data_IF_656577283257
#
_entry.id   IF_656577283257
#
_cell.length_a   1.000
_cell.length_b   1.000
_cell.length_c   1.000
_cell.angle_alpha   90.00
_cell.angle_beta   90.00
_cell.angle_gamma   90.00
#
_symmetry.space_group_name_H-M   'P 1'
#
loop_
_entity.id
_entity.type
_entity.pdbx_description
1 polymer ?
#
# COMPACT_ATOMS: atom_id res chain seq x y z
N UNK A 1 -36.51 59.20 -65.72
CA UNK A 1 -37.55 59.43 -64.84
C UNK A 1 -36.91 58.85 -63.48
N UNK A 2 -36.78 59.48 -62.56
CA UNK A 2 -37.31 60.33 -61.62
C UNK A 2 -37.85 59.03 -60.62
N UNK A 3 -37.38 59.34 -59.68
CA UNK A 3 -37.48 58.77 -57.92
C UNK A 3 -36.93 58.63 -56.77
N UNK A 4 -36.06 59.61 -56.65
CA UNK A 4 -35.55 59.73 -55.10
C UNK A 4 -36.80 59.43 -53.86
N UNK A 5 -36.42 58.27 -53.30
CA UNK A 5 -37.03 58.92 -51.55
C UNK A 5 -35.71 58.41 -50.70
N UNK A 6 -35.73 59.17 -49.68
CA UNK A 6 -35.06 59.35 -48.37
C UNK A 6 -35.03 58.16 -47.79
N UNK A 7 -34.49 57.63 -46.92
CA UNK A 7 -35.34 56.78 -45.75
C UNK A 7 -34.25 56.99 -44.09
N UNK A 8 -34.62 57.78 -43.26
CA UNK A 8 -34.72 58.13 -42.01
C UNK A 8 -33.65 56.87 -41.79
N UNK A 9 -32.09 57.62 -41.09
CA UNK A 9 -31.81 56.98 -39.71
C UNK A 9 -32.43 57.27 -38.28
N UNK A 10 -32.70 55.78 -38.18
CA UNK A 10 -33.24 55.42 -36.75
C UNK A 10 -31.93 54.33 -35.80
N UNK A 11 -31.45 55.96 -35.06
CA UNK A 11 -30.20 55.14 -33.84
C UNK A 11 -30.98 54.07 -32.96
N UNK A 12 -30.61 53.31 -32.47
CA UNK A 12 -31.16 52.13 -31.89
C UNK A 12 -30.31 52.61 -30.60
N UNK A 13 -30.82 52.77 -29.17
CA UNK A 13 -30.58 52.54 -28.48
C UNK A 13 -29.67 51.57 -27.47
N UNK A 14 -28.25 51.55 -26.89
CA UNK A 14 -27.07 50.76 -26.80
C UNK A 14 -27.98 50.43 -25.29
N UNK A 15 -28.16 48.64 -25.27
CA UNK A 15 -28.63 48.40 -24.10
C UNK A 15 -27.23 47.81 -23.29
N UNK A 16 -27.25 48.41 -22.11
CA UNK A 16 -25.83 48.08 -22.03
C UNK A 16 -26.52 46.27 -21.04
N UNK A 17 -25.52 45.82 -21.19
CA UNK A 17 -25.57 44.33 -20.26
C UNK A 17 -24.64 44.42 -19.16
N UNK A 18 -25.76 44.26 -17.72
CA UNK A 18 -25.02 43.92 -16.21
C UNK A 18 -23.52 43.06 -16.22
N UNK A 19 -22.62 43.28 -16.54
CA UNK A 19 -21.02 42.58 -16.07
C UNK A 19 -21.38 42.02 -14.55
N UNK A 20 -22.03 40.75 -14.71
CA UNK A 20 -22.03 39.55 -13.56
C UNK A 20 -20.76 39.04 -13.15
N UNK A 21 -19.79 39.75 -12.58
CA UNK A 21 -18.67 39.28 -12.04
C UNK A 21 -18.70 38.21 -10.75
N UNK A 22 -19.08 37.05 -11.24
CA UNK A 22 -19.60 36.00 -10.42
C UNK A 22 -18.04 34.96 -10.48
N UNK A 23 -17.10 35.31 -10.20
CA UNK A 23 -15.85 34.78 -9.84
C UNK A 23 -16.14 33.84 -9.09
N UNK A 24 -16.74 32.60 -9.10
CA UNK A 24 -16.60 31.60 -8.19
C UNK A 24 -15.36 31.00 -8.36
N UNK A 25 -14.43 31.48 -7.37
CA UNK A 25 -13.00 30.49 -7.07
C UNK A 25 -13.63 29.48 -6.44
N UNK A 26 -13.58 28.47 -7.26
CA UNK A 26 -13.12 27.21 -6.82
C UNK A 26 -12.31 26.55 -6.24
N UNK A 27 -11.36 26.93 -5.06
CA UNK A 27 -10.52 26.39 -4.53
C UNK A 27 -10.33 24.91 -4.26
N UNK A 28 -10.00 24.84 -5.37
CA UNK A 28 -9.68 23.48 -5.02
C UNK A 28 -8.48 23.17 -4.02
N UNK A 29 -9.52 22.76 -2.79
CA UNK A 29 -8.76 21.87 -1.48
C UNK A 29 -8.15 20.90 -1.86
N UNK A 30 -6.45 20.93 -2.26
CA UNK A 30 -6.04 19.25 -2.55
C UNK A 30 -6.21 19.05 -1.16
N UNK A 31 -7.17 17.89 -1.17
CA UNK A 31 -7.25 17.17 0.05
C UNK A 31 -5.57 15.97 0.19
N UNK A 32 -4.64 16.57 0.71
CA UNK A 32 -3.72 15.55 0.62
C UNK A 32 -4.47 14.52 1.76
N UNK A 33 -4.74 13.21 0.77
CA UNK A 33 -4.94 12.45 1.37
C UNK A 33 -3.87 11.54 2.42
N UNK A 34 -3.90 12.06 3.53
CA UNK A 34 -3.39 10.71 4.16
C UNK A 34 -2.85 9.51 4.55
N UNK A 35 -1.79 9.07 3.60
CA UNK A 35 -2.02 7.76 3.31
C UNK A 35 -1.77 7.49 4.38
N UNK A 36 -2.74 6.10 5.34
CA UNK A 36 -2.52 5.67 6.37
C UNK A 36 -1.99 4.19 6.39
N UNK A 37 -0.82 4.30 6.86
CA UNK A 37 -0.07 3.02 7.02
C UNK A 37 0.00 2.36 8.09
N UNK A 38 -0.55 0.97 7.80
CA UNK A 38 -1.32 0.19 8.98
C UNK A 38 -0.63 -0.58 9.40
N UNK A 39 1.03 -0.69 10.48
CA UNK A 39 1.49 -2.08 10.69
C UNK A 39 0.69 -3.10 11.34
N UNK A 40 0.60 -4.19 11.21
CA UNK A 40 0.03 -5.74 11.98
C UNK A 40 1.20 -6.74 11.98
N UNK A 41 0.39 -7.82 12.69
CA UNK A 41 1.52 -8.59 13.31
C UNK A 41 0.51 -9.90 13.09
N UNK A 42 1.45 -10.96 12.40
CA UNK A 42 0.77 -12.56 12.98
C UNK A 42 1.03 -13.17 14.21
N UNK A 43 0.57 -14.53 14.76
CA UNK A 43 0.65 -14.81 15.87
C UNK A 43 1.83 -15.73 15.85
N UNK A 44 2.14 -16.26 14.11
CA UNK A 44 3.97 -16.65 13.57
C UNK A 44 4.73 -16.29 13.42
N UNK A 45 4.56 -14.67 14.13
CA UNK A 45 5.93 -13.54 13.59
C UNK A 45 6.17 -13.30 12.60
N UNK A 46 5.48 -13.22 11.44
CA UNK A 46 4.71 -12.02 10.38
C UNK A 46 4.63 -10.74 10.86
N UNK A 47 5.32 -9.63 9.89
CA UNK A 47 4.35 -8.53 10.32
C UNK A 47 4.07 -8.15 8.78
N UNK A 48 3.18 -6.98 8.56
CA UNK A 48 2.43 -6.32 7.49
C UNK A 48 2.56 -4.75 7.44
N UNK A 49 3.34 -4.57 6.53
CA UNK A 49 2.85 -2.90 6.61
C UNK A 49 2.41 -2.80 5.19
N UNK A 50 0.29 -2.10 5.88
CA UNK A 50 -0.36 -2.14 4.97
C UNK A 50 -0.26 -0.41 4.26
N UNK A 51 -0.46 -0.01 3.34
CA UNK A 51 -0.88 1.20 2.46
C UNK A 51 -2.38 1.21 1.76
N UNK A 52 -2.94 1.85 2.37
CA UNK A 52 -4.52 2.00 1.82
C UNK A 52 -4.53 2.67 0.59
N UNK A 53 -3.71 3.64 0.33
CA UNK A 53 -3.30 4.05 -0.75
C UNK A 53 -3.11 2.99 -2.25
N UNK A 54 -2.59 2.21 -2.13
CA UNK A 54 -1.97 0.92 -3.12
C UNK A 54 -2.99 -0.34 -3.07
N UNK A 55 -3.46 0.00 -2.01
CA UNK A 55 -4.06 -1.65 -1.22
C UNK A 55 -2.75 -2.60 -1.00
N UNK A 56 -1.67 -2.30 -1.38
CA UNK A 56 -0.70 -3.36 -1.14
C UNK A 56 -0.20 -3.57 0.70
N UNK A 57 0.22 -4.75 0.81
CA UNK A 57 1.03 -5.04 2.11
C UNK A 57 2.41 -5.69 1.79
N UNK A 58 2.83 -4.56 2.58
CA UNK A 58 4.56 -5.17 2.50
C UNK A 58 5.19 -6.38 3.84
N UNK A 59 4.87 -7.69 3.13
CA UNK A 59 5.46 -8.32 4.70
C UNK A 59 6.74 -8.57 4.70
N UNK A 60 7.28 -8.84 5.85
CA UNK A 60 7.94 -9.51 6.90
C UNK A 60 8.07 -10.07 7.87
N UNK A 61 9.41 -10.95 8.29
CA UNK A 61 9.72 -11.60 9.43
C UNK A 61 9.68 -10.31 10.78
N UNK A 62 9.01 -10.51 11.96
CA UNK A 62 9.65 -9.34 12.94
C UNK A 62 11.14 -9.68 13.54
N UNK A 63 11.52 -8.96 14.44
CA UNK A 63 13.05 -8.86 14.80
C UNK A 63 13.04 -9.95 15.92
N UNK A 64 11.70 -10.15 16.31
CA UNK A 64 11.45 -11.52 17.59
C UNK A 64 11.72 -12.48 16.40
N UNK A 65 11.16 -13.20 15.68
CA UNK A 65 11.43 -13.73 14.34
C UNK A 65 12.68 -14.44 14.21
N UNK A 66 13.39 -13.34 13.74
CA UNK A 66 14.98 -13.64 13.08
C UNK A 66 15.44 -13.85 14.46
N UNK A 67 15.41 -13.22 15.97
CA UNK A 67 16.32 -13.78 17.16
C UNK A 67 16.00 -14.88 17.22
N UNK A 68 14.83 -15.32 17.43
CA UNK A 68 14.80 -16.96 17.34
C UNK A 68 15.41 -17.79 16.41
N UNK A 69 15.53 -17.72 15.22
CA UNK A 69 15.80 -18.11 14.22
C UNK A 69 17.04 -18.83 13.91
N UNK A 70 18.03 -17.52 14.24
CA UNK A 70 19.49 -16.99 14.39
C UNK A 70 19.82 -16.88 13.25
N UNK A 71 21.25 -17.23 12.75
CA UNK A 71 21.50 -16.96 11.51
C UNK A 71 21.10 -17.57 10.02
N UNK A 72 20.36 -16.84 9.58
CA UNK A 72 19.36 -17.41 7.65
C UNK A 72 20.42 -17.38 7.01
N UNK A 73 20.77 -18.89 6.57
CA UNK A 73 20.94 -18.82 5.34
C UNK A 73 20.37 -19.15 3.88
N UNK A 74 19.37 -19.55 3.78
CA UNK A 74 18.60 -19.21 2.80
C UNK A 74 17.59 -19.17 2.86
N UNK A 75 16.53 -18.53 2.00
CA UNK A 75 15.46 -17.81 1.89
C UNK A 75 14.37 -18.65 0.18
N UNK A 76 13.71 -19.32 0.54
CA UNK A 76 12.49 -19.71 -0.28
C UNK A 76 11.65 -18.64 -0.16
N UNK A 77 11.06 -17.85 -1.52
CA UNK A 77 9.68 -17.48 -1.72
C UNK A 77 8.95 -17.83 -2.90
N UNK A 78 7.26 -17.78 -3.12
CA UNK A 78 6.51 -17.77 -3.85
C UNK A 78 6.98 -16.88 -4.79
N UNK A 79 6.32 -17.48 -6.32
CA UNK A 79 6.74 -16.71 -7.01
C UNK A 79 5.95 -15.42 -7.33
N UNK A 80 6.24 -14.18 -8.41
CA UNK A 80 4.95 -13.18 -8.31
C UNK A 80 4.07 -13.68 -9.35
N UNK A 81 2.65 -13.00 -9.09
CA UNK A 81 1.71 -13.65 -9.53
C UNK A 81 1.05 -14.44 -9.06
N UNK A 82 1.37 -15.35 -8.35
CA UNK A 82 0.48 -16.20 -7.34
C UNK A 82 -0.13 -16.01 -6.40
N UNK A 83 -1.57 -16.13 -6.68
CA UNK A 83 -3.09 -15.42 -5.60
C UNK A 83 -2.62 -16.79 -4.24
N UNK A 84 -2.39 -16.00 -3.26
CA UNK A 84 -2.59 -16.94 -1.68
C UNK A 84 -3.94 -16.13 -0.93
N UNK A 85 -3.98 -17.44 -0.19
CA UNK A 85 -4.88 -16.94 0.66
C UNK A 85 -4.30 -16.86 2.28
N UNK A 86 -4.53 -16.09 3.35
CA UNK A 86 -4.33 -15.80 4.98
C UNK A 86 -3.95 -17.22 5.17
N UNK A 87 -2.90 -17.47 5.93
CA UNK A 87 -2.55 -18.97 6.69
C UNK A 87 -1.73 -19.82 5.36
N UNK A 88 -1.87 -19.63 4.03
CA UNK A 88 -1.07 -20.27 3.01
C UNK A 88 0.54 -19.71 3.27
N UNK A 89 1.31 -21.15 2.86
CA UNK A 89 2.64 -21.10 3.29
C UNK A 89 2.76 -20.03 1.83
N UNK A 90 3.84 -19.04 2.08
CA UNK A 90 4.74 -18.42 0.77
C UNK A 90 5.74 -18.45 0.57
N UNK A 91 6.09 -19.35 1.33
CA UNK A 91 7.67 -18.92 1.41
C UNK A 91 8.75 -19.95 2.32
N UNK A 92 9.87 -20.20 2.90
CA UNK A 92 10.52 -20.92 3.67
C UNK A 92 11.94 -20.11 4.19
N UNK A 93 12.34 -20.16 5.40
CA UNK A 93 13.57 -19.17 5.69
C UNK A 93 14.06 -20.64 6.46
N UNK A 94 15.43 -21.12 5.80
CA UNK A 94 16.42 -21.84 6.84
C UNK A 94 17.46 -21.08 7.62
N UNK A 95 18.14 -21.83 8.50
CA UNK A 95 18.92 -21.12 9.56
C UNK A 95 19.77 -22.09 9.69
N UNK A 96 21.29 -21.43 10.19
CA UNK A 96 21.94 -22.60 11.27
C UNK A 96 21.39 -23.34 11.39
N UNK A 97 20.32 -23.44 12.72
CA UNK A 97 19.87 -23.91 13.73
C UNK A 97 18.16 -24.80 13.18
N UNK A 98 17.38 -24.35 12.21
CA UNK A 98 16.22 -24.16 11.79
C UNK A 98 15.47 -24.43 10.25
N UNK A 99 14.49 -25.15 10.21
CA UNK A 99 14.01 -24.40 8.97
C UNK A 99 12.45 -24.22 9.58
N UNK A 100 11.82 -23.05 8.94
CA UNK A 100 10.81 -22.37 8.92
C UNK A 100 9.79 -22.03 7.97
N UNK A 101 8.52 -22.21 8.05
CA UNK A 101 7.41 -21.75 6.87
C UNK A 101 7.91 -20.38 7.18
N UNK A 102 7.19 -19.85 5.97
CA UNK A 102 6.62 -18.38 6.14
C UNK A 102 4.98 -18.61 5.22
N UNK A 103 4.27 -17.43 6.49
CA UNK A 103 2.58 -17.97 6.22
C UNK A 103 2.37 -16.55 6.13
N UNK A 104 0.94 -16.43 4.92
CA UNK A 104 0.04 -15.48 4.47
C UNK A 104 -0.33 -14.87 5.41
N UNK A 105 0.31 -13.41 5.46
CA UNK A 105 -0.22 -12.45 6.96
C UNK A 105 -1.88 -12.32 5.91
N UNK A 106 -2.05 -12.23 4.91
CA UNK A 106 -3.19 -11.82 4.11
C UNK A 106 -3.59 -12.56 3.20
N UNK A 107 -4.97 -12.57 2.58
CA UNK A 107 -5.13 -13.38 0.80
C UNK A 107 -4.88 -11.89 -0.34
N UNK A 108 -4.32 -12.57 -1.33
CA UNK A 108 -3.99 -11.64 -2.28
C UNK A 108 -3.41 -12.25 -3.49
N UNK A 109 -2.92 -11.01 -4.41
CA UNK A 109 -1.74 -11.59 -5.13
C UNK A 109 -0.22 -11.15 -4.88
N UNK A 110 0.62 -12.13 -4.87
CA UNK A 110 1.78 -11.78 -4.82
C UNK A 110 2.33 -10.86 -5.93
N UNK A 111 2.86 -9.58 -5.77
CA UNK A 111 2.99 -8.61 -6.87
C UNK A 111 4.94 -8.64 -7.23
N UNK A 112 4.90 -8.60 -6.11
CA UNK A 112 6.91 -8.34 -5.85
C UNK A 112 7.30 -9.54 -4.71
N UNK A 113 8.75 -10.07 -5.11
CA UNK A 113 9.73 -10.43 -3.91
C UNK A 113 10.90 -10.11 -3.74
N UNK A 114 11.35 -10.19 -2.58
CA UNK A 114 13.00 -9.82 -2.83
C UNK A 114 14.02 -10.58 -3.30
N UNK A 115 14.21 -10.84 -4.63
CA UNK A 115 15.31 -11.12 -4.92
C UNK A 115 16.94 -11.07 -4.43
N UNK A 116 17.03 -10.06 -3.32
CA UNK A 116 17.94 -9.84 -2.52
C UNK A 116 18.15 -10.82 -1.48
N UNK A 117 16.99 -11.75 -1.37
CA UNK A 117 17.19 -12.65 -0.02
C UNK A 117 17.73 -13.76 -0.54
N UNK A 118 17.72 -13.82 -2.20
CA UNK A 118 18.30 -15.04 -2.44
C UNK A 118 19.86 -15.28 -2.57
N UNK A 119 20.15 -13.87 -3.04
CA UNK A 119 22.52 -13.91 -2.74
C UNK A 119 22.24 -13.49 -1.63
N UNK A 120 21.52 -12.98 -0.64
CA UNK A 120 22.05 -12.09 0.92
C UNK A 120 21.08 -12.56 1.93
N UNK A 121 20.79 -14.14 2.55
CA UNK A 121 20.07 -14.12 3.27
C UNK A 121 19.55 -13.47 4.76
N UNK A 122 21.17 -13.31 4.92
CA UNK A 122 21.47 -12.51 6.12
C UNK A 122 21.09 -11.00 6.22
N UNK A 123 20.35 -10.69 5.05
CA UNK A 123 19.49 -9.34 5.57
C UNK A 123 18.52 -9.34 6.21
N UNK A 124 17.64 -10.68 6.06
CA UNK A 124 16.85 -11.26 7.35
C UNK A 124 17.27 -10.96 8.77
N UNK A 125 18.32 -10.74 9.09
CA UNK A 125 18.96 -10.60 10.31
C UNK A 125 19.46 -9.76 11.03
N UNK A 126 19.91 -8.60 9.64
CA UNK A 126 20.20 -7.13 10.07
C UNK A 126 19.51 -6.44 9.96
N UNK A 127 18.27 -6.30 9.33
CA UNK A 127 16.74 -5.62 8.85
C UNK A 127 15.76 -5.99 8.48
N UNK A 128 15.16 -6.81 8.93
CA UNK A 128 14.37 -7.95 8.80
C UNK A 128 13.07 -7.33 8.26
N UNK A 129 12.63 -6.14 9.03
CA UNK A 129 11.42 -5.49 8.49
C UNK A 129 11.70 -4.01 7.23
N UNK A 130 12.49 -4.04 7.29
CA UNK A 130 12.68 -2.86 6.01
C UNK A 130 14.00 -3.38 5.09
N UNK A 131 14.93 -3.67 5.21
CA UNK A 131 15.70 -4.43 3.84
C UNK A 131 15.47 -5.75 4.05
N UNK A 132 14.70 -6.48 5.05
CA UNK A 132 14.79 -7.75 4.68
C UNK A 132 12.88 -8.17 4.86
N UNK A 133 12.54 -7.18 3.70
CA UNK A 133 11.04 -7.70 3.30
C UNK A 133 11.10 -8.42 2.18
N UNK A 134 10.13 -9.57 2.47
CA UNK A 134 9.91 -11.07 1.73
C UNK A 134 9.39 -10.47 0.97
N UNK A 135 7.51 -10.06 0.52
CA UNK A 135 7.00 -10.08 -0.67
C UNK A 135 6.15 -8.68 -0.38
N UNK A 136 5.27 -8.47 -1.24
CA UNK A 136 4.23 -7.39 -1.69
C UNK A 136 3.55 -8.06 -2.09
N UNK A 137 2.54 -8.34 -1.29
CA UNK A 137 0.84 -8.87 -1.55
C UNK A 137 -0.16 -7.86 -1.96
N UNK A 138 -0.93 -7.84 -3.25
CA UNK A 138 -1.69 -6.89 -3.31
C UNK A 138 -3.18 -7.58 -2.58
N UNK A 139 -3.98 -6.93 -1.82
CA UNK A 139 -4.78 -7.41 -0.41
C UNK A 139 -5.96 -7.93 -1.85
N UNK A 140 -7.08 -8.56 -1.56
CA UNK A 140 -8.08 -9.24 -2.05
C UNK A 140 -9.12 -8.80 -0.65
N UNK A 141 -8.81 -8.50 0.30
CA UNK A 141 -9.91 -8.15 1.12
C UNK A 141 -9.16 -7.34 2.29
N UNK A 142 -9.18 -5.82 2.43
CA UNK A 142 -8.16 -5.13 3.32
C UNK A 142 -8.48 -5.40 4.75
N UNK A 143 -9.98 -6.25 4.83
CA UNK A 143 -10.71 -5.92 6.50
C UNK A 143 -9.53 -6.95 6.90
N UNK A 144 -9.11 -7.81 6.79
CA UNK A 144 -7.95 -8.86 6.98
C UNK A 144 -7.23 -8.21 8.06
N UNK A 145 -6.50 -7.07 7.67
CA UNK A 145 -5.85 -6.51 8.54
C UNK A 145 -6.24 -5.74 9.71
N UNK A 146 -7.35 -5.81 9.68
CA UNK A 146 -7.96 -5.47 11.11
C UNK A 146 -8.25 -6.47 12.23
N UNK A 147 -8.13 -8.00 11.69
CA UNK A 147 -8.31 -9.03 12.48
C UNK A 147 -6.85 -9.05 13.14
N UNK A 148 -5.39 -8.86 12.28
CA UNK A 148 -4.34 -9.06 12.37
C UNK A 148 -4.06 -7.96 13.94
N UNK A 149 -2.87 -8.83 14.40
CA UNK A 149 -2.48 -8.39 15.83
C UNK A 149 -1.99 -6.90 16.13
N UNK A 150 -2.50 -6.01 16.99
CA UNK A 150 -1.80 -4.55 17.00
C UNK A 150 -0.20 -5.05 17.86
N UNK A 151 0.80 -3.85 17.35
CA UNK A 151 2.44 -3.62 18.01
C UNK A 151 2.19 -4.40 19.70
N UNK A 152 0.81 -3.77 20.67
CA UNK A 152 1.07 -3.81 21.56
C UNK A 152 0.41 -5.62 22.01
N UNK A 153 -0.82 -6.14 21.29
CA UNK A 153 -0.93 -7.09 21.87
C UNK A 153 -0.41 -8.28 21.18
N UNK A 154 0.74 -7.73 20.12
CA UNK A 154 1.90 -8.99 19.75
C UNK A 154 2.81 -8.90 20.52
N UNK A 155 3.20 -8.01 21.26
CA UNK A 155 4.53 -7.86 22.31
C UNK A 155 3.97 -8.74 23.61
N UNK A 156 3.07 -8.64 23.88
CA UNK A 156 2.15 -9.52 24.89
C UNK A 156 2.03 -10.65 24.59
N UNK A 157 2.24 -11.28 23.01
CA UNK A 157 1.77 -12.66 23.20
C UNK A 157 3.16 -13.22 23.57
N UNK A 158 4.20 -12.75 23.03
CA UNK A 158 5.29 -13.73 23.48
C UNK A 158 6.68 -13.25 24.79
N UNK A 159 5.88 -11.84 25.22
CA UNK A 159 6.91 -11.74 26.58
C UNK A 159 6.06 -12.55 27.74
N UNK A 160 5.32 -13.30 27.55
CA UNK A 160 4.21 -14.01 28.72
C UNK A 160 5.14 -15.57 29.15
#
# INVERSE_FOLDING_TARGET
MQGIIRAASRARPITAFPRNSSCIGFGARAQFARTLVTKRFTADHEAVVFDDSTGIGTVSITDHAQSVLGDVVFVELTTPGTEVTQGESIGAVESVKAASDIYAPVSGTIEEINETLASQPGLLNKSPEEKGWLCKIKLSDPSQIEALLTEEAYKASYES
#
